data_IF_152249254430
#
_entry.id   IF_152249254430
#
_cell.length_a   1.000
_cell.length_b   1.000
_cell.length_c   1.000
_cell.angle_alpha   90.00
_cell.angle_beta   90.00
_cell.angle_gamma   90.00
#
_symmetry.space_group_name_H-M   'P 1'
#
loop_
_entity.id
_entity.type
_entity.pdbx_description
1 polymer ?
#
# COMPACT_ATOMS: atom_id res chain seq x y z
N UNK A 1 1.97 13.67 3.35
CA UNK A 1 1.26 12.29 3.95
C UNK A 1 2.65 11.65 5.01
N UNK A 2 2.88 11.16 5.61
CA UNK A 2 3.76 10.53 6.32
C UNK A 2 3.57 8.81 6.15
N UNK A 3 4.18 8.69 5.50
CA UNK A 3 3.95 7.15 5.07
C UNK A 3 3.52 6.11 6.16
N UNK A 4 4.52 5.98 7.08
CA UNK A 4 4.85 4.93 7.80
C UNK A 4 3.50 5.02 9.16
N UNK A 5 3.29 6.62 8.99
CA UNK A 5 1.72 6.68 9.80
C UNK A 5 0.62 6.45 9.35
N UNK A 6 0.71 6.86 8.31
CA UNK A 6 -0.21 6.74 7.02
C UNK A 6 -1.24 4.84 6.99
N UNK A 7 0.17 4.34 6.68
CA UNK A 7 0.34 2.38 6.81
C UNK A 7 -0.32 1.98 8.32
N UNK A 8 0.14 2.01 8.98
CA UNK A 8 0.06 1.77 10.33
C UNK A 8 -2.17 2.46 10.86
N UNK A 9 -2.20 3.49 10.38
CA UNK A 9 -3.61 4.29 10.27
C UNK A 9 -4.22 2.93 10.02
N UNK A 10 -3.95 3.02 8.20
CA UNK A 10 -5.11 1.45 7.63
C UNK A 10 -4.83 0.44 8.12
N UNK A 11 -3.53 -0.18 8.64
CA UNK A 11 -3.84 -1.31 9.21
C UNK A 11 -3.85 -1.47 10.84
N UNK A 12 -4.18 -0.61 11.19
CA UNK A 12 -4.94 -0.59 12.43
C UNK A 12 -6.67 -0.44 12.35
N UNK A 13 -6.92 0.41 11.56
CA UNK A 13 -8.27 0.35 11.16
C UNK A 13 -9.38 -0.38 10.65
N UNK A 14 -8.57 -1.65 9.96
CA UNK A 14 -8.27 -3.13 9.21
C UNK A 14 -8.43 -3.85 10.17
N UNK A 15 -7.33 -3.53 11.57
CA UNK A 15 -7.82 -4.87 12.22
C UNK A 15 -8.69 -4.53 13.15
N UNK A 16 -9.39 -3.61 13.38
CA UNK A 16 -10.71 -3.10 14.21
C UNK A 16 -11.58 -4.01 13.84
N UNK A 17 -11.61 -3.33 12.40
CA UNK A 17 -12.78 -3.83 11.80
C UNK A 17 -13.36 -4.85 10.65
N UNK A 18 -11.88 -5.58 11.34
CA UNK A 18 -11.56 -6.81 10.66
C UNK A 18 -12.33 -8.05 12.18
N UNK A 19 -12.28 -7.43 13.60
CA UNK A 19 -12.67 -7.91 14.90
C UNK A 19 -11.49 -9.11 14.82
N UNK A 20 -10.04 -8.40 14.65
CA UNK A 20 -9.10 -9.57 14.72
C UNK A 20 -9.04 -10.58 13.81
N UNK A 21 -10.00 -10.47 12.90
CA UNK A 21 -9.07 -11.54 11.56
C UNK A 21 -8.22 -11.53 10.88
N UNK A 22 -6.94 -11.54 10.51
CA UNK A 22 -6.18 -11.71 9.94
C UNK A 22 -5.95 -11.71 8.21
N UNK A 23 -7.34 -12.60 7.74
CA UNK A 23 -7.76 -12.38 6.45
C UNK A 23 -7.92 -11.18 6.00
N UNK A 24 -9.73 -11.38 6.69
CA UNK A 24 -10.62 -10.18 5.82
C UNK A 24 -9.49 -9.17 6.68
N UNK A 25 -9.03 -8.23 7.62
CA UNK A 25 -7.49 -7.42 7.58
C UNK A 25 -6.97 -7.31 6.72
N UNK A 26 -6.32 -8.12 6.02
CA UNK A 26 -5.45 -8.03 4.33
C UNK A 26 -5.98 -7.84 3.48
N UNK A 27 -7.59 -7.96 3.85
CA UNK A 27 -8.51 -7.98 2.41
C UNK A 27 -9.00 -6.18 2.51
N UNK A 28 -9.07 -5.76 3.85
CA UNK A 28 -9.26 -4.27 3.89
C UNK A 28 -8.31 -3.05 3.61
N UNK A 29 -7.24 -3.53 3.91
CA UNK A 29 -5.94 -3.03 3.55
C UNK A 29 -5.76 -2.91 2.20
N UNK A 30 -6.08 -4.14 1.55
CA UNK A 30 -5.80 -4.00 -0.19
C UNK A 30 -6.56 -2.92 -0.91
N UNK A 31 -8.23 -2.80 -0.59
CA UNK A 31 -9.54 -1.98 -0.74
C UNK A 31 -9.01 -1.03 -0.24
N UNK A 32 -8.31 -0.31 1.05
CA UNK A 32 -8.20 0.93 1.19
C UNK A 32 -7.09 1.76 0.55
N UNK A 33 -5.93 0.83 0.12
CA UNK A 33 -4.90 0.78 -0.61
C UNK A 33 -5.19 1.48 -1.93
N UNK A 34 -6.22 0.58 -2.62
CA UNK A 34 -7.08 0.91 -3.84
C UNK A 34 -7.23 2.13 -4.18
N UNK A 35 -7.80 2.73 -3.35
CA UNK A 35 -8.68 3.82 -2.93
C UNK A 35 -8.38 4.85 -2.68
N UNK A 36 -7.01 4.67 -2.03
CA UNK A 36 -6.22 5.95 -1.73
C UNK A 36 -5.35 6.40 -2.57
N UNK A 37 -5.67 8.09 -2.00
CA UNK A 37 -5.22 9.45 -2.96
C UNK A 37 -4.00 9.47 -3.72
N UNK A 38 -2.86 8.43 -2.69
CA UNK A 38 -1.56 8.51 -3.59
C UNK A 38 -1.38 7.44 -4.88
N UNK A 39 -2.34 6.36 -4.93
CA UNK A 39 -2.63 5.45 -5.78
C UNK A 39 -3.61 5.60 -6.95
N UNK A 40 -4.47 6.89 -6.42
CA UNK A 40 -5.88 7.02 -7.83
C UNK A 40 -5.45 8.57 -8.49
N UNK A 41 -4.65 9.56 -8.09
CA UNK A 41 -4.32 10.72 -8.35
C UNK A 41 -2.82 11.08 -8.82
N UNK A 42 -2.86 10.95 -10.08
CA UNK A 42 -1.32 11.00 -10.91
C UNK A 42 -0.10 12.58 -10.12
N UNK A 43 -0.40 13.04 -9.91
CA UNK A 43 0.22 14.20 -9.48
C UNK A 43 0.59 13.93 -8.27
N UNK A 44 -0.47 12.72 -7.34
CA UNK A 44 -0.05 12.81 -5.64
C UNK A 44 0.79 11.13 -5.99
N UNK A 45 1.05 10.20 -6.93
CA UNK A 45 1.23 9.37 -6.89
C UNK A 45 2.71 9.66 -7.27
N UNK A 46 2.76 10.46 -7.96
CA UNK A 46 4.58 10.84 -8.87
C UNK A 46 5.18 11.80 -7.48
N UNK A 47 4.16 12.58 -6.91
CA UNK A 47 5.09 12.97 -5.54
C UNK A 47 5.71 12.23 -4.48
N UNK A 48 4.25 11.27 -4.29
CA UNK A 48 4.72 10.15 -3.45
C UNK A 48 6.02 9.37 -3.48
N UNK A 49 6.63 8.95 -4.91
CA UNK A 49 7.64 8.05 -5.81
C UNK A 49 8.67 8.86 -5.85
N UNK A 50 8.52 10.35 -5.35
CA UNK A 50 10.04 11.28 -5.16
C UNK A 50 10.07 11.47 -3.96
N UNK A 51 9.17 11.54 -2.97
CA UNK A 51 9.28 11.29 -1.83
C UNK A 51 9.35 10.69 -0.91
N UNK A 52 9.40 9.47 -1.32
CA UNK A 52 9.86 7.55 -0.20
C UNK A 52 10.70 6.72 -0.94
N UNK A 53 10.88 5.89 -0.40
CA UNK A 53 11.60 4.43 -0.92
C UNK A 53 10.71 3.46 -1.45
N UNK A 54 10.60 3.59 -2.78
CA UNK A 54 9.62 2.55 -3.44
C UNK A 54 10.05 1.28 -3.89
N UNK A 55 11.04 0.95 -2.79
CA UNK A 55 11.96 -0.25 -3.67
C UNK A 55 11.07 -1.39 -3.37
N UNK A 56 10.67 -1.96 -2.21
CA UNK A 56 9.46 -3.09 -1.73
C UNK A 56 8.91 -3.57 -2.18
N UNK A 57 8.11 -1.79 -2.52
CA UNK A 57 6.34 -1.72 -3.43
C UNK A 57 6.78 -2.23 -4.95
N UNK A 58 8.08 -1.32 -5.45
CA UNK A 58 8.69 -2.25 -6.85
C UNK A 58 9.12 -3.19 -6.87
N UNK A 59 9.45 -4.20 -6.19
CA UNK A 59 9.92 -6.04 -6.00
C UNK A 59 8.67 -6.37 -6.33
N UNK A 60 8.01 -6.25 -4.93
CA UNK A 60 5.92 -6.56 -5.34
C UNK A 60 5.29 -6.64 -6.51
N UNK A 61 5.73 -5.37 -7.19
CA UNK A 61 4.90 -5.25 -8.35
C UNK A 61 5.84 -6.62 -10.01
N UNK A 62 6.83 -6.49 -9.69
CA UNK A 62 7.75 -7.02 -10.16
C UNK A 62 7.64 -9.13 -9.76
N UNK A 63 7.03 -9.40 -8.83
CA UNK A 63 6.45 -10.70 -8.68
C UNK A 63 5.05 -10.92 -9.20
N UNK A 64 4.71 -9.84 -9.19
CA UNK A 64 3.13 -9.75 -9.66
C UNK A 64 2.57 -9.71 -10.94
N UNK A 65 3.99 -9.48 -12.41
CA UNK A 65 3.44 -9.49 -13.36
C UNK A 65 4.55 -7.87 -14.13
N UNK A 66 5.18 -7.35 -13.51
CA UNK A 66 6.28 -6.16 -13.26
C UNK A 66 5.35 -4.74 -13.59
N UNK A 67 6.01 -4.24 -12.96
CA UNK A 67 6.30 -2.39 -12.68
C UNK A 67 5.13 -1.98 -13.69
N UNK A 68 5.84 -2.01 -14.73
CA UNK A 68 4.90 -1.42 -15.80
C UNK A 68 4.20 -2.30 -17.39
N UNK A 69 2.93 -2.23 -17.38
CA UNK A 69 2.45 -2.72 -18.36
C UNK A 69 2.10 -1.56 -19.39
N UNK A 70 1.15 -3.03 -20.77
CA UNK A 70 1.53 -2.48 -22.18
C UNK A 70 0.43 -1.28 -22.12
N UNK A 71 0.55 -0.31 -22.63
CA UNK A 71 -0.21 1.35 -22.63
C UNK A 71 -0.48 1.82 -21.66
N UNK A 72 0.32 1.26 -20.14
CA UNK A 72 0.42 2.24 -18.99
C UNK A 72 1.02 3.41 -19.29
N UNK A 73 0.33 4.55 -19.13
CA UNK A 73 1.22 6.01 -18.73
C UNK A 73 2.42 6.28 -17.81
N UNK A 74 3.07 7.39 -17.53
CA UNK A 74 4.01 7.35 -16.72
C UNK A 74 2.79 7.62 -15.29
N UNK A 75 2.23 8.12 -15.57
CA UNK A 75 1.31 8.56 -14.50
C UNK A 75 0.44 7.04 -13.40
N UNK A 76 -0.23 6.35 -14.73
CA UNK A 76 -0.38 4.95 -13.60
C UNK A 76 0.82 4.11 -13.53
N UNK A 77 2.26 4.04 -13.97
CA UNK A 77 2.81 3.71 -13.92
C UNK A 77 3.45 3.67 -12.04
N UNK A 78 3.11 5.23 -12.07
CA UNK A 78 3.75 5.98 -10.80
C UNK A 78 2.71 5.31 -9.42
N UNK A 79 1.11 5.40 -10.05
CA UNK A 79 -0.35 4.80 -8.65
C UNK A 79 -0.03 3.55 -8.90
N UNK A 80 0.64 3.14 -9.88
CA UNK A 80 0.89 1.25 -8.86
C UNK A 80 1.72 1.42 -8.12
N UNK A 81 2.91 2.32 -8.39
CA UNK A 81 4.02 1.90 -7.57
C UNK A 81 3.35 2.65 -6.03
N UNK A 82 2.68 3.64 -6.32
CA UNK A 82 2.44 4.44 -4.72
C UNK A 82 1.52 2.94 -4.34
N UNK A 83 0.73 2.43 -5.06
CA UNK A 83 -0.28 1.68 -4.34
C UNK A 83 0.73 0.85 -3.49
N UNK A 84 1.63 -0.38 -4.50
CA UNK A 84 2.27 -1.58 -3.88
C UNK A 84 3.24 -1.13 -2.78
N UNK A 85 3.80 -0.18 -2.50
CA UNK A 85 4.41 0.23 -1.84
C UNK A 85 3.72 1.07 -0.21
N UNK A 86 2.64 1.82 -0.85
CA UNK A 86 1.73 1.43 0.80
C UNK A 86 0.87 0.33 1.67
N UNK A 87 0.70 -0.77 -0.14
CA UNK A 87 -0.16 -1.60 0.53
C UNK A 87 1.28 -2.84 1.30
N UNK A 88 2.46 -2.86 0.50
CA UNK A 88 3.19 -3.58 1.80
C UNK A 88 3.88 -2.93 3.29
N UNK A 89 3.92 -2.09 3.16
CA UNK A 89 3.96 -1.14 4.20
C UNK A 89 2.35 -1.51 5.29
N UNK A 90 1.90 -0.96 5.14
CA UNK A 90 0.65 -1.31 5.68
C UNK A 90 0.25 -3.11 6.03
N UNK A 91 0.48 -3.88 5.49
CA UNK A 91 1.06 -5.29 5.47
C UNK A 91 1.85 -5.23 6.69
N UNK A 92 3.06 -5.31 6.45
CA UNK A 92 4.13 -5.08 7.78
C UNK A 92 3.87 -4.54 9.09
N UNK A 93 3.27 -3.34 8.95
CA UNK A 93 2.66 -2.78 10.29
C UNK A 93 1.24 -3.48 10.82
N UNK A 94 0.62 -4.51 10.04
CA UNK A 94 -0.37 -5.37 10.46
C UNK A 94 0.58 -6.09 11.28
N UNK A 95 1.22 -7.02 10.37
CA UNK A 95 2.21 -8.46 11.19
C UNK A 95 2.99 -7.56 12.82
N UNK A 96 2.95 -6.33 12.64
CA UNK A 96 3.14 -5.83 13.79
C UNK A 96 2.57 -5.41 14.92
N UNK A 97 1.18 -5.45 14.24
CA UNK A 97 0.10 -5.37 15.68
C UNK A 97 -0.44 -6.42 15.83
N UNK A 98 -0.52 -7.65 14.71
CA UNK A 98 -0.91 -8.79 15.30
C UNK A 98 -0.01 -9.69 16.78
N UNK A 99 1.56 -9.44 16.23
CA UNK A 99 2.75 -10.22 17.12
C UNK A 99 2.45 -9.11 18.77
N UNK A 100 1.95 -7.64 18.71
CA UNK A 100 1.16 -6.88 20.00
C UNK A 100 0.07 -7.31 20.72
N UNK A 101 -0.82 -8.17 20.08
CA UNK A 101 -2.00 -8.73 20.69
C UNK A 101 -1.65 -10.50 20.76
N UNK A 102 -0.86 -10.81 20.93
CA UNK A 102 -0.81 -12.31 21.28
C UNK A 102 0.00 -11.90 22.59
#
# INVERSE_FOLDING_TARGET
MNLYKEAREIAQEAWEESEGDLYTAMVYIHESCDGHECSIYYAKALQFCADWDTSDGEEYLEDCGGIAQKGDSFGQIACRIAFATLLVKAQEALHEITEESE
#
